data_IF_587636271608
#
_entry.id   IF_587636271608
#
_cell.length_a   1.000
_cell.length_b   1.000
_cell.length_c   1.000
_cell.angle_alpha   90.00
_cell.angle_beta   90.00
_cell.angle_gamma   90.00
#
_symmetry.space_group_name_H-M   'P 1'
#
loop_
_entity.id
_entity.type
_entity.pdbx_description
1 polymer ?
#
# COMPACT_ATOMS: atom_id res chain seq x y z
N UNK A 1 9.92 -12.29 -6.59
CA UNK A 1 9.60 -10.70 -7.04
C UNK A 1 8.93 -10.99 -8.13
N UNK A 2 9.26 -11.01 -9.26
CA UNK A 2 8.18 -10.62 -10.51
C UNK A 2 6.76 -11.02 -10.44
N UNK A 3 6.09 -12.37 -10.30
CA UNK A 3 4.77 -12.66 -9.68
C UNK A 3 4.61 -12.03 -8.55
N UNK A 4 4.79 -11.51 -7.75
CA UNK A 4 4.51 -10.41 -6.72
C UNK A 4 4.25 -8.97 -7.12
N UNK A 5 5.49 -8.76 -7.88
CA UNK A 5 5.25 -7.39 -8.87
C UNK A 5 4.14 -7.28 -10.00
N UNK A 6 4.15 -8.48 -10.61
CA UNK A 6 2.64 -8.46 -11.47
C UNK A 6 1.36 -8.46 -10.96
N UNK A 7 1.50 -9.20 -9.66
CA UNK A 7 0.18 -9.34 -9.10
C UNK A 7 -0.44 -7.66 -8.61
N UNK A 8 0.81 -7.23 -7.75
CA UNK A 8 0.83 -5.50 -6.96
C UNK A 8 0.53 -4.56 -9.07
N UNK A 9 0.90 -4.96 -9.82
CA UNK A 9 0.77 -4.09 -11.18
C UNK A 9 -0.98 -4.52 -11.50
N UNK A 10 -1.27 -5.96 -11.28
CA UNK A 10 -2.69 -6.34 -11.57
C UNK A 10 -4.06 -5.40 -10.42
N UNK A 11 -3.68 -5.02 -8.99
CA UNK A 11 -4.37 -4.53 -8.46
C UNK A 11 -4.26 -3.10 -8.76
N UNK A 12 -3.23 -2.62 -9.51
CA UNK A 12 -3.27 -1.15 -9.68
C UNK A 12 -3.99 -0.53 -10.67
N UNK A 13 -4.49 -2.42 -11.43
CA UNK A 13 -5.37 -2.19 -12.76
C UNK A 13 -3.96 -1.94 -13.83
N UNK A 14 -2.75 -1.82 -13.77
CA UNK A 14 -1.68 -2.13 -15.02
C UNK A 14 -1.52 -3.39 -15.41
N UNK A 15 -1.29 -3.46 -16.83
CA UNK A 15 -1.03 -4.43 -17.76
C UNK A 15 1.01 -4.19 -17.59
N UNK A 16 1.41 -3.63 -17.04
CA UNK A 16 3.38 -3.30 -17.20
C UNK A 16 3.68 -2.71 -15.68
N UNK A 17 4.56 -3.86 -15.25
CA UNK A 17 5.10 -3.63 -14.04
C UNK A 17 6.16 -2.35 -14.40
N UNK A 18 5.75 -1.64 -12.85
CA UNK A 18 6.72 -0.10 -13.10
C UNK A 18 7.45 0.01 -11.87
N UNK A 19 8.38 0.53 -11.30
CA UNK A 19 9.05 0.68 -10.28
C UNK A 19 8.36 1.38 -9.13
N UNK A 20 7.35 1.13 -9.06
CA UNK A 20 6.29 1.52 -7.92
C UNK A 20 5.85 -0.14 -7.33
N UNK A 21 5.28 -0.76 -8.58
CA UNK A 21 4.96 -2.59 -8.27
C UNK A 21 5.93 -3.16 -7.62
N UNK A 22 7.40 -2.61 -8.07
CA UNK A 22 8.24 -3.70 -7.60
C UNK A 22 8.37 -3.50 -6.12
N UNK A 23 8.30 -1.80 -6.11
CA UNK A 23 8.65 -1.51 -4.54
C UNK A 23 7.44 -1.83 -3.28
N UNK A 24 5.80 -1.97 -3.91
CA UNK A 24 5.12 -2.36 -3.31
C UNK A 24 5.51 -4.24 -3.22
N UNK A 25 5.92 -4.63 -3.96
CA UNK A 25 5.79 -6.45 -3.71
C UNK A 25 7.25 -6.34 -2.65
N UNK A 26 8.09 -6.01 -2.87
CA UNK A 26 9.33 -6.30 -2.28
C UNK A 26 9.06 -5.68 -0.30
N UNK A 27 7.78 -4.32 -0.45
CA UNK A 27 7.92 -3.81 0.49
C UNK A 27 6.64 -4.46 1.78
N UNK A 28 6.28 -5.08 0.73
CA UNK A 28 4.62 -5.85 1.37
C UNK A 28 5.51 -7.44 1.83
N UNK A 29 6.51 -7.89 1.60
CA UNK A 29 6.95 -9.51 1.68
C UNK A 29 8.34 -9.32 2.70
N UNK A 30 8.08 -10.18 3.81
CA UNK A 30 8.73 -9.67 4.69
C UNK A 30 10.39 -10.37 4.62
N UNK A 31 10.58 -11.10 3.83
CA UNK A 31 11.35 -11.86 3.36
C UNK A 31 12.40 -11.26 2.69
N UNK A 32 11.98 -10.52 1.69
CA UNK A 32 12.37 -10.02 0.18
C UNK A 32 12.64 -8.13 1.18
N UNK A 33 11.70 -8.30 1.55
CA UNK A 33 12.22 -6.76 2.66
C UNK A 33 13.92 -6.42 3.26
N UNK A 34 13.47 -8.33 4.14
CA UNK A 34 14.94 -8.17 4.59
C UNK A 34 16.11 -8.15 3.53
N UNK A 35 16.10 -8.99 3.06
CA UNK A 35 17.13 -9.57 1.63
C UNK A 35 17.22 -7.98 1.10
N UNK A 36 16.51 -7.20 0.96
CA UNK A 36 16.95 -6.16 0.28
C UNK A 36 16.26 -5.15 1.09
N UNK A 37 16.95 -4.99 1.96
CA UNK A 37 17.24 -3.99 3.36
C UNK A 37 18.11 -2.92 2.79
N UNK A 38 18.19 -2.03 2.87
CA UNK A 38 19.03 -0.84 2.73
C UNK A 38 19.30 -0.57 1.26
N UNK A 39 18.61 -1.13 0.37
CA UNK A 39 18.56 -1.18 -1.05
C UNK A 39 17.64 -0.09 -1.23
N UNK A 40 18.07 1.02 -2.48
CA UNK A 40 16.76 1.89 -2.91
C UNK A 40 16.18 1.95 -4.09
N UNK A 41 14.99 1.60 -4.27
CA UNK A 41 14.30 1.47 -5.49
C UNK A 41 13.94 2.95 -5.65
N UNK A 42 14.68 3.08 -7.50
CA UNK A 42 14.40 4.66 -7.83
C UNK A 42 12.78 4.61 -8.44
N UNK A 43 12.25 5.58 -8.06
CA UNK A 43 10.95 6.07 -8.46
C UNK A 43 9.90 5.35 -7.94
N UNK A 44 9.95 4.05 -6.95
CA UNK A 44 9.34 3.62 -6.06
C UNK A 44 8.62 3.92 -5.01
N UNK A 45 8.64 5.26 -4.82
CA UNK A 45 7.96 5.85 -3.46
C UNK A 45 7.97 5.13 -2.20
N UNK A 46 6.92 5.15 -1.28
CA UNK A 46 6.79 4.36 0.20
C UNK A 46 5.62 3.67 -0.32
N UNK A 47 5.34 2.58 1.25
CA UNK A 47 4.10 2.17 1.41
C UNK A 47 3.21 2.91 2.57
N UNK A 48 2.19 3.20 2.01
CA UNK A 48 0.96 4.79 2.77
C UNK A 48 0.98 3.78 3.99
N UNK A 49 1.78 4.49 4.69
CA UNK A 49 1.08 4.50 6.28
C UNK A 49 1.13 5.74 7.17
N UNK A 50 0.17 5.88 7.60
CA UNK A 50 0.12 7.18 8.48
C UNK A 50 0.34 7.19 9.66
N UNK A 51 0.69 7.89 10.57
CA UNK A 51 0.72 7.08 12.11
C UNK A 51 -0.44 7.82 12.80
N UNK A 52 -1.03 6.90 13.96
CA UNK A 52 -2.28 7.36 13.92
C UNK A 52 -2.89 8.84 14.92
N UNK A 53 -1.52 9.01 15.33
CA UNK A 53 -1.46 10.60 16.01
C UNK A 53 -1.66 11.74 15.12
N UNK A 54 -1.46 11.72 14.09
CA UNK A 54 -1.56 12.20 12.90
C UNK A 54 -2.84 12.22 12.29
N UNK A 55 -4.04 11.12 12.56
CA UNK A 55 -5.66 10.88 12.31
C UNK A 55 -6.06 12.17 13.00
N UNK A 56 -7.16 12.80 12.31
CA UNK A 56 -7.85 13.76 12.89
C UNK A 56 -8.48 12.92 14.04
N UNK A 57 -8.47 13.77 15.23
CA UNK A 57 -8.93 12.94 16.10
C UNK A 57 -10.99 12.99 15.59
N UNK A 58 -11.35 11.41 16.12
CA UNK A 58 -12.37 11.76 15.63
C UNK A 58 -13.77 12.10 16.36
N UNK A 59 -14.03 13.12 15.83
CA UNK A 59 -15.50 13.98 15.98
C UNK A 59 -16.62 12.77 15.71
N UNK A 60 -17.53 12.34 16.60
CA UNK A 60 -18.55 11.19 16.45
C UNK A 60 -19.01 11.48 14.88
N UNK A 61 -19.11 10.89 14.34
CA UNK A 61 -20.19 10.62 12.90
C UNK A 61 -21.52 10.48 13.33
N UNK A 62 -22.65 11.00 13.52
CA UNK A 62 -23.83 10.84 13.40
C UNK A 62 -24.03 9.72 12.96
N UNK A 63 -24.83 8.84 13.52
CA UNK A 63 -25.35 7.71 12.78
C UNK A 63 -26.21 7.75 11.78
N UNK A 64 -25.91 7.97 11.04
CA UNK A 64 -26.98 7.73 9.12
C UNK A 64 -27.19 6.08 9.58
N UNK A 65 -28.15 5.76 10.36
CA UNK A 65 -29.32 4.52 9.75
C UNK A 65 -30.60 5.28 9.12
N UNK A 66 -30.88 4.33 8.03
CA UNK A 66 -31.75 4.79 7.29
C UNK A 66 -33.36 4.03 8.37
N UNK A 67 -33.55 5.28 9.11
CA UNK A 67 -35.41 4.58 9.64
C UNK A 67 -35.93 4.83 8.48
N UNK A 68 -36.43 3.47 8.32
CA UNK A 68 -38.06 3.17 7.27
C UNK A 68 -38.71 2.79 8.41
N UNK A 69 -40.46 3.11 8.61
CA UNK A 69 -41.14 2.62 8.92
C UNK A 69 -41.69 1.21 9.48
#
# INVERSE_FOLDING_TARGET
VLELAGNAARDNKKNRIIPRHFLLAVRNDEELGKLLSGVTIAHGGVLPNINPILLPKKTQKETNEPKSP
#
